data_IF_375671962199
#
_entry.id   IF_375671962199
#
_cell.length_a   1.000
_cell.length_b   1.000
_cell.length_c   1.000
_cell.angle_alpha   90.00
_cell.angle_beta   90.00
_cell.angle_gamma   90.00
#
_symmetry.space_group_name_H-M   'P 1'
#
loop_
_entity.id
_entity.type
_entity.pdbx_description
1 polymer ?
#
# COMPACT_ATOMS: atom_id res chain seq x y z
N UNK A 1 16.49 -0.03 31.69
CA UNK A 1 16.17 1.26 30.56
C UNK A 1 16.91 1.20 28.85
N UNK A 2 16.04 1.72 28.32
CA UNK A 2 16.40 1.68 26.60
C UNK A 2 17.75 2.40 26.92
N UNK A 3 18.56 1.74 25.82
CA UNK A 3 19.98 2.37 25.41
C UNK A 3 19.98 3.08 24.34
N UNK A 4 18.93 3.92 23.54
CA UNK A 4 18.94 4.63 22.61
C UNK A 4 18.68 5.92 23.04
N UNK A 5 19.44 6.81 22.52
CA UNK A 5 19.31 8.63 22.89
C UNK A 5 17.70 8.87 22.39
N UNK A 6 17.36 8.42 20.89
CA UNK A 6 16.03 8.85 20.61
C UNK A 6 15.63 7.91 19.61
N UNK A 7 14.18 7.27 19.12
CA UNK A 7 13.35 6.45 18.64
C UNK A 7 13.08 6.72 17.49
N UNK A 8 13.38 6.84 16.53
CA UNK A 8 12.94 7.28 15.14
C UNK A 8 11.90 6.35 14.27
N UNK A 9 10.72 6.88 14.33
CA UNK A 9 9.60 6.04 13.42
C UNK A 9 9.17 6.67 12.59
N UNK A 10 9.32 5.57 11.34
CA UNK A 10 8.87 5.88 9.73
C UNK A 10 6.51 6.09 9.50
N UNK A 11 6.46 6.69 10.44
CA UNK A 11 5.53 6.90 10.11
C UNK A 11 4.92 8.50 10.98
N UNK A 12 3.17 8.17 11.02
CA UNK A 12 2.77 9.56 11.14
C UNK A 12 2.20 9.53 12.74
N UNK A 13 2.92 10.24 13.61
CA UNK A 13 1.81 10.27 15.12
C UNK A 13 0.42 10.19 15.20
N UNK A 14 0.00 11.54 14.39
CA UNK A 14 -1.77 11.30 14.57
C UNK A 14 -2.13 9.95 14.12
N UNK A 15 -1.56 8.99 13.74
CA UNK A 15 -1.91 7.77 12.83
C UNK A 15 -2.07 6.75 14.29
N UNK A 16 -1.00 7.43 15.06
CA UNK A 16 -1.31 6.42 16.55
C UNK A 16 -2.59 6.52 17.41
N UNK A 17 -2.98 5.35 17.77
CA UNK A 17 -4.33 5.06 18.72
C UNK A 17 -3.72 6.00 20.30
N UNK A 18 -4.30 6.36 20.69
CA UNK A 18 -3.92 7.28 21.63
C UNK A 18 -3.08 6.30 23.34
N UNK A 19 -3.61 5.34 23.24
CA UNK A 19 -2.82 4.40 24.31
C UNK A 19 -1.74 4.23 23.79
N UNK A 20 -1.62 3.93 22.38
CA UNK A 20 -0.49 3.55 22.34
C UNK A 20 1.06 4.58 22.16
N UNK A 21 0.56 5.61 21.37
CA UNK A 21 1.14 7.33 21.80
C UNK A 21 1.52 7.05 22.74
N UNK A 22 0.41 7.36 24.14
CA UNK A 22 1.40 7.40 25.33
C UNK A 22 2.01 6.33 25.80
N UNK A 23 2.19 4.70 25.47
CA UNK A 23 3.26 4.27 25.91
C UNK A 23 4.82 4.03 25.33
N UNK A 24 4.20 4.91 24.23
CA UNK A 24 5.54 4.81 23.11
C UNK A 24 6.15 6.09 23.81
N UNK A 25 5.26 7.58 24.23
CA UNK A 25 6.23 8.27 24.67
C UNK A 25 6.60 8.07 25.97
N UNK A 26 6.03 7.24 27.06
CA UNK A 26 6.50 6.70 28.43
C UNK A 26 7.37 6.48 28.24
N UNK A 27 8.00 5.19 27.17
CA UNK A 27 8.85 4.08 27.55
C UNK A 27 10.26 4.53 27.11
N UNK A 28 9.95 5.93 25.92
CA UNK A 28 10.82 6.28 24.86
C UNK A 28 10.53 8.11 25.04
N UNK A 29 11.39 8.65 25.75
CA UNK A 29 11.41 10.59 26.45
C UNK A 29 11.55 11.33 24.69
N UNK A 30 12.52 10.30 23.68
CA UNK A 30 12.98 10.58 22.91
C UNK A 30 12.43 10.14 21.46
N UNK A 31 10.87 10.10 21.60
CA UNK A 31 10.37 9.10 20.17
C UNK A 31 10.09 10.66 18.71
N UNK A 32 10.36 10.27 17.85
CA UNK A 32 10.54 11.30 17.01
C UNK A 32 9.70 10.58 15.72
N UNK A 33 8.46 10.87 14.80
CA UNK A 33 7.92 10.68 13.99
C UNK A 33 7.91 11.48 12.99
N UNK A 34 8.61 10.97 12.21
CA UNK A 34 9.10 11.48 10.89
C UNK A 34 8.43 11.58 9.76
N UNK A 35 7.28 10.91 9.48
CA UNK A 35 6.45 10.73 8.68
C UNK A 35 7.11 9.59 7.35
N UNK A 36 6.22 9.35 6.52
CA UNK A 36 6.83 8.55 5.46
C UNK A 36 7.47 9.63 4.59
N UNK A 37 9.19 9.42 4.86
CA UNK A 37 9.97 10.19 4.06
C UNK A 37 10.25 9.92 2.93
N UNK A 38 9.31 8.67 2.26
CA UNK A 38 9.31 8.44 0.67
C UNK A 38 8.35 8.93 0.52
N UNK A 39 7.70 10.03 0.30
CA UNK A 39 6.50 10.46 -0.08
C UNK A 39 6.52 12.12 -0.57
N UNK A 40 7.79 12.71 -0.56
CA UNK A 40 7.93 14.14 -0.56
C UNK A 40 8.87 14.09 -1.61
N UNK A 41 9.36 13.59 -2.20
CA UNK A 41 9.79 13.43 -3.76
C UNK A 41 9.26 13.46 -4.82
N UNK A 42 8.50 14.10 -6.33
CA UNK A 42 8.07 13.47 -7.24
C UNK A 42 8.69 12.20 -7.21
N UNK A 43 8.33 11.05 -7.37
CA UNK A 43 9.07 9.91 -7.41
C UNK A 43 10.34 10.34 -8.87
N UNK A 44 11.65 10.08 -8.41
CA UNK A 44 12.35 9.90 -9.45
C UNK A 44 12.02 9.51 -10.56
N UNK A 45 12.23 10.56 -11.57
CA UNK A 45 11.25 10.76 -12.82
C UNK A 45 12.44 9.26 -13.44
N UNK A 46 11.12 7.97 -13.11
CA UNK A 46 12.07 6.74 -13.34
C UNK A 46 12.25 6.60 -14.66
N UNK A 47 14.10 6.51 -14.35
CA UNK A 47 14.18 5.64 -15.50
C UNK A 47 13.51 5.40 -16.85
N UNK A 48 13.07 5.30 -17.83
CA UNK A 48 11.88 4.81 -18.84
C UNK A 48 11.24 2.97 -18.40
N UNK A 49 11.02 3.07 -16.81
CA UNK A 49 10.83 1.51 -16.74
C UNK A 49 10.67 1.04 -17.97
N UNK A 50 11.16 -0.03 -18.55
CA UNK A 50 10.58 -1.01 -19.41
C UNK A 50 9.53 -1.09 -19.88
N UNK A 51 8.77 -0.60 -20.85
CA UNK A 51 7.95 -0.32 -21.08
C UNK A 51 6.54 -1.67 -20.68
N UNK A 52 5.82 -1.11 -19.52
CA UNK A 52 4.85 -1.82 -18.91
C UNK A 52 5.24 -3.52 -19.08
N UNK A 53 6.54 -4.00 -18.95
CA UNK A 53 6.76 -5.71 -19.08
C UNK A 53 5.61 -6.17 -19.13
N UNK A 54 4.82 -6.05 -18.32
CA UNK A 54 3.51 -7.34 -18.15
C UNK A 54 2.29 -6.80 -18.60
N UNK A 55 2.58 -5.79 -18.99
CA UNK A 55 1.01 -5.32 -20.40
C UNK A 55 -0.03 -5.04 -19.06
N UNK A 56 0.50 -4.84 -17.66
CA UNK A 56 -0.55 -4.39 -16.77
C UNK A 56 -1.62 -3.27 -16.66
N UNK A 57 -0.48 -2.36 -17.28
CA UNK A 57 -1.34 -1.03 -17.33
C UNK A 57 -1.91 -0.46 -18.16
N UNK A 58 -1.02 -0.98 -19.67
CA UNK A 58 -2.23 -1.36 -20.98
C UNK A 58 -3.48 -2.01 -21.01
N UNK A 59 -3.42 -3.25 -19.51
CA UNK A 59 -4.84 -3.82 -19.26
C UNK A 59 -5.85 -3.18 -18.80
N UNK A 60 -5.24 -2.38 -17.92
CA UNK A 60 -5.87 -1.45 -16.78
C UNK A 60 -6.54 -0.29 -17.92
N UNK A 61 -5.78 0.54 -18.72
CA UNK A 61 -6.60 1.31 -19.19
C UNK A 61 -7.51 0.94 -20.48
N UNK A 62 -7.45 -0.17 -20.89
CA UNK A 62 -8.66 -0.88 -21.69
C UNK A 62 -10.18 -1.18 -20.45
N UNK A 63 -9.82 -1.04 -19.33
CA UNK A 63 -10.87 -1.18 -18.14
C UNK A 63 -11.56 -0.05 -18.14
N UNK A 64 -13.11 -0.16 -17.59
CA UNK A 64 -13.87 1.31 -17.24
C UNK A 64 -13.10 1.73 -15.92
N UNK A 65 -13.22 2.69 -15.42
CA UNK A 65 -12.99 3.10 -14.38
C UNK A 65 -13.43 2.85 -13.23
N UNK A 66 -12.73 2.31 -12.23
CA UNK A 66 -12.94 1.89 -11.16
C UNK A 66 -13.71 0.57 -11.35
N UNK A 67 -13.93 -0.27 -12.04
CA UNK A 67 -14.25 -1.69 -12.34
C UNK A 67 -13.12 -3.24 -12.03
N UNK A 68 -11.82 -2.71 -11.55
CA UNK A 68 -10.79 -3.84 -11.51
C UNK A 68 -10.28 -4.03 -10.21
N UNK A 69 -10.46 -5.59 -9.30
CA UNK A 69 -9.62 -5.57 -8.24
C UNK A 69 -8.60 -5.67 -8.51
N UNK A 70 -7.33 -5.11 -7.82
CA UNK A 70 -6.23 -5.27 -7.68
C UNK A 70 -5.71 -6.16 -6.31
N UNK A 71 -5.02 -6.97 -6.31
CA UNK A 71 -5.20 -8.38 -5.19
C UNK A 71 -3.12 -8.30 -5.74
N UNK A 72 -2.76 -8.52 -4.48
CA UNK A 72 -1.21 -8.72 -4.14
C UNK A 72 -1.54 -9.19 -2.80
N UNK A 73 -0.39 -10.07 -2.16
CA UNK A 73 -0.01 -10.39 -0.67
C UNK A 73 1.29 -9.65 -0.87
N UNK A 74 1.90 -8.94 -1.33
CA UNK A 74 3.40 -8.70 -0.93
C UNK A 74 4.50 -9.95 -0.53
N UNK A 75 5.49 -9.57 -0.92
CA UNK A 75 6.95 -10.41 -1.15
C UNK A 75 6.89 -11.47 0.27
N UNK A 76 6.71 -11.26 1.16
CA UNK A 76 7.19 -11.94 2.31
C UNK A 76 6.36 -12.69 2.66
N UNK A 77 5.24 -12.69 2.67
CA UNK A 77 4.39 -14.32 2.97
C UNK A 77 4.37 -15.32 2.41
N UNK A 78 4.26 -16.11 2.60
CA UNK A 78 4.05 -17.53 1.59
C UNK A 78 2.55 -17.76 1.94
N UNK A 79 1.45 -18.16 1.53
CA UNK A 79 0.26 -18.37 1.92
C UNK A 79 -0.19 -20.25 1.12
N UNK A 80 -0.97 -20.62 1.98
CA UNK A 80 -1.60 -21.54 2.11
C UNK A 80 -1.83 -22.21 0.98
N UNK A 81 -1.70 -23.22 -0.32
CA UNK A 81 -2.29 -23.45 -1.42
C UNK A 81 -3.70 -23.48 -1.50
N UNK A 82 -4.32 -23.88 0.05
CA UNK A 82 -5.81 -24.12 -0.16
C UNK A 82 -6.02 -22.39 -0.32
N UNK A 83 -5.98 -21.27 0.24
CA UNK A 83 -6.05 -20.21 0.22
C UNK A 83 -6.27 -19.51 -0.93
N UNK A 84 -4.81 -19.63 -2.03
CA UNK A 84 -4.75 -19.54 -3.12
C UNK A 84 -5.58 -19.83 -4.12
N UNK A 85 -6.24 -21.30 -4.16
CA UNK A 85 -7.39 -21.95 -4.68
C UNK A 85 -8.77 -21.30 -4.19
N UNK A 86 -8.98 -20.85 -2.94
CA UNK A 86 -9.91 -20.38 -2.66
C UNK A 86 -10.12 -18.87 -3.47
N UNK A 87 -9.16 -17.83 -3.50
CA UNK A 87 -9.02 -17.08 -4.27
C UNK A 87 -9.27 -16.98 -6.07
N UNK A 88 -8.55 -18.14 -6.60
CA UNK A 88 -8.83 -18.15 -7.62
C UNK A 88 -10.33 -18.36 -7.97
N UNK A 89 -10.85 -19.33 -7.27
CA UNK A 89 -12.06 -20.14 -7.65
C UNK A 89 -13.23 -18.73 -7.21
N UNK A 90 -12.92 -17.79 -5.93
CA UNK A 90 -13.72 -16.44 -5.61
C UNK A 90 -13.86 -15.45 -6.93
N UNK A 91 -12.57 -15.60 -7.76
CA UNK A 91 -12.61 -14.52 -8.62
C UNK A 91 -13.29 -15.21 -10.27
N UNK A 92 -13.37 -16.10 -9.95
CA UNK A 92 -13.88 -16.95 -11.48
C UNK A 92 -15.53 -16.60 -11.05
N UNK A 93 -16.15 -17.08 -9.86
CA UNK A 93 -17.28 -17.22 -10.05
C UNK A 93 -17.72 -15.28 -9.34
N UNK A 94 -17.13 -14.55 -9.20
CA UNK A 94 -17.14 -13.27 -8.73
C UNK A 94 -17.59 -12.52 -10.82
N UNK A 95 -16.93 -13.43 -11.47
CA UNK A 95 -16.72 -12.48 -12.25
C UNK A 95 -15.96 -11.00 -12.48
N UNK A 96 -15.69 -10.45 -11.70
CA UNK A 96 -15.10 -9.32 -11.61
C UNK A 96 -13.56 -8.98 -12.52
N UNK A 97 -13.52 -8.04 -13.18
CA UNK A 97 -12.35 -7.68 -13.75
C UNK A 97 -11.40 -7.80 -12.34
N UNK A 98 -10.05 -8.05 -12.76
CA UNK A 98 -9.45 -8.10 -11.66
C UNK A 98 -7.92 -8.52 -12.08
N UNK A 99 -6.86 -7.90 -11.56
CA UNK A 99 -5.56 -7.47 -11.53
C UNK A 99 -4.42 -8.24 -10.25
N UNK A 100 -4.46 -9.12 -10.51
CA UNK A 100 -3.85 -10.34 -9.26
C UNK A 100 -1.54 -10.26 -9.47
N UNK A 101 -1.29 -9.67 -9.30
CA UNK A 101 0.38 -9.61 -8.71
C UNK A 101 0.58 -10.72 -8.12
N UNK A 102 1.15 -12.18 -8.42
CA UNK A 102 1.18 -13.25 -7.86
C UNK A 102 2.56 -13.83 -8.98
N UNK A 103 3.40 -13.90 -7.62
CA UNK A 103 4.99 -14.64 -7.97
C UNK A 103 4.83 -15.88 -8.55
N UNK A 104 5.95 -15.76 -9.84
CA UNK A 104 6.30 -17.09 -10.38
C UNK A 104 5.97 -18.08 -9.68
N UNK A 105 6.76 -18.40 -8.62
CA UNK A 105 6.89 -19.48 -7.85
C UNK A 105 5.91 -20.04 -7.13
N UNK A 106 4.57 -19.08 -7.15
CA UNK A 106 3.10 -19.81 -6.54
C UNK A 106 2.11 -20.05 -7.92
N UNK A 107 2.65 -19.82 -9.18
CA UNK A 107 2.08 -20.23 -10.21
C UNK A 107 1.33 -21.54 -9.92
N UNK A 108 2.08 -22.47 -9.94
CA UNK A 108 1.63 -23.81 -9.60
C UNK A 108 0.62 -24.24 -8.25
N UNK A 109 0.22 -23.64 -7.67
CA UNK A 109 -1.07 -23.22 -6.79
C UNK A 109 -2.38 -23.23 -6.88
N UNK A 110 -2.48 -22.30 -8.91
CA UNK A 110 -3.34 -22.01 -9.10
C UNK A 110 -4.18 -23.22 -9.45
N UNK A 111 -5.63 -23.31 -9.74
CA UNK A 111 -6.41 -24.15 -10.54
C UNK A 111 -6.05 -24.53 -11.59
N UNK A 112 -6.16 -25.56 -12.14
CA UNK A 112 -6.06 -26.13 -13.59
C UNK A 112 -6.73 -25.70 -14.58
N UNK A 113 -5.77 -25.23 -15.33
CA UNK A 113 -6.78 -24.16 -16.51
C UNK A 113 -6.89 -22.53 -16.13
N UNK A 114 -6.96 -22.16 -14.54
CA UNK A 114 -7.29 -21.19 -13.94
C UNK A 114 -6.77 -19.29 -15.01
N UNK A 115 -5.46 -19.95 -15.65
CA UNK A 115 -5.09 -18.64 -16.12
C UNK A 115 -5.31 -17.81 -17.62
N UNK A 116 -6.21 -19.72 -18.36
CA UNK A 116 -6.65 -19.49 -19.76
C UNK A 116 -8.06 -18.98 -19.30
N UNK A 117 -8.93 -19.29 -18.07
CA UNK A 117 -10.08 -19.04 -18.08
C UNK A 117 -10.54 -17.91 -17.69
N UNK A 118 -9.64 -17.40 -16.65
CA UNK A 118 -9.82 -15.77 -16.55
C UNK A 118 -8.53 -14.80 -17.23
N UNK A 119 -8.15 -15.25 -18.51
CA UNK A 119 -7.75 -14.56 -18.93
C UNK A 119 -8.58 -13.39 -19.88
N UNK A 120 -9.95 -14.10 -20.07
CA UNK A 120 -10.76 -13.09 -20.66
C UNK A 120 -11.57 -11.82 -19.75
N UNK A 121 -11.44 -12.04 -18.32
CA UNK A 121 -11.84 -10.71 -17.63
C UNK A 121 -10.36 -10.03 -16.09
N UNK A 122 -9.61 -11.39 -16.71
CA UNK A 122 -8.65 -11.04 -15.24
C UNK A 122 -6.78 -11.48 -15.95
N UNK A 123 -6.46 -10.58 -15.34
CA UNK A 123 -5.07 -10.79 -15.67
C UNK A 123 -4.06 -11.27 -14.31
N UNK A 124 -2.89 -12.03 -14.55
CA UNK A 124 -2.44 -12.73 -12.95
C UNK A 124 -1.12 -12.37 -13.84
N UNK A 125 -0.38 -11.45 -12.83
CA UNK A 125 1.31 -11.13 -13.46
C UNK A 125 2.17 -11.51 -12.30
N UNK A 126 3.06 -11.79 -12.39
CA UNK A 126 4.49 -11.78 -11.68
C UNK A 126 4.91 -10.54 -10.41
N UNK A 127 4.22 -9.38 -11.22
CA UNK A 127 4.41 -7.82 -10.24
C UNK A 127 3.86 -7.53 -11.29
N UNK A 128 3.20 -6.26 -10.51
CA UNK A 128 2.75 -5.01 -10.95
C UNK A 128 3.28 -3.86 -10.23
N UNK A 129 3.11 -2.49 -10.64
CA UNK A 129 3.37 -1.57 -10.63
C UNK A 129 2.43 -0.80 -9.20
N UNK A 130 2.88 -1.23 -7.93
CA UNK A 130 1.62 -0.73 -6.80
C UNK A 130 1.50 0.67 -6.84
N UNK A 131 2.90 1.35 -6.29
CA UNK A 131 2.79 2.64 -5.98
C UNK A 131 1.72 3.54 -7.25
N UNK A 132 2.00 3.29 -8.58
CA UNK A 132 1.54 4.62 -9.48
C UNK A 132 0.03 4.34 -9.71
N UNK A 133 -1.04 2.84 -9.90
CA UNK A 133 -1.96 3.00 -10.67
C UNK A 133 -2.79 1.87 -9.84
N UNK A 134 -2.31 0.69 -9.87
CA UNK A 134 -2.82 -0.13 -9.06
C UNK A 134 -3.65 -0.19 -7.65
N UNK A 135 -3.02 -0.17 -7.06
CA UNK A 135 -3.66 0.37 -5.29
C UNK A 135 -4.70 1.36 -5.03
N UNK A 136 -4.55 2.78 -5.98
CA UNK A 136 -5.32 3.54 -5.96
C UNK A 136 -6.49 3.03 -6.74
N UNK A 137 -6.61 2.64 -8.23
CA UNK A 137 -7.84 2.08 -8.84
C UNK A 137 -8.55 0.90 -7.85
N UNK A 138 -8.12 0.58 -7.28
CA UNK A 138 -8.95 -1.30 -6.62
C UNK A 138 -9.32 -0.48 -5.30
N UNK A 139 -8.89 0.46 -4.13
CA UNK A 139 -9.40 1.17 -3.44
C UNK A 139 -10.15 1.91 -4.09
N UNK A 140 -10.70 2.20 -5.38
CA UNK A 140 -11.56 3.11 -5.98
C UNK A 140 -13.27 2.46 -5.61
N UNK A 141 -12.69 0.72 -6.50
CA UNK A 141 -13.95 0.22 -6.57
C UNK A 141 -14.31 -0.63 -5.43
N UNK A 142 -13.58 -0.62 -3.97
CA UNK A 142 -13.96 -0.91 -3.11
C UNK A 142 -14.94 0.30 -2.28
N UNK A 143 -14.38 1.39 -2.09
CA UNK A 143 -14.39 2.81 -2.12
C UNK A 143 -15.86 3.26 -3.04
N UNK A 144 -16.55 2.51 -3.87
CA UNK A 144 -18.04 3.14 -4.53
C UNK A 144 -18.97 2.36 -4.57
N UNK A 145 -18.91 1.37 -3.89
CA UNK A 145 -20.24 0.52 -3.22
C UNK A 145 -20.64 0.72 -1.83
N UNK A 146 -22.25 0.92 -1.68
CA UNK A 146 -22.74 2.01 -0.70
C UNK A 146 -21.95 1.55 0.77
N UNK A 147 -22.03 0.08 0.56
CA UNK A 147 -21.20 -0.59 2.00
C UNK A 147 -19.97 0.21 2.11
N UNK A 148 -18.95 0.75 1.19
CA UNK A 148 -17.70 1.63 1.39
C UNK A 148 -17.57 2.75 1.89
N UNK A 149 -19.16 3.81 1.59
CA UNK A 149 -19.21 4.59 2.17
C UNK A 149 -18.53 5.45 3.63
N UNK A 150 -18.43 4.41 4.67
CA UNK A 150 -17.86 4.42 5.84
C UNK A 150 -16.40 4.37 5.73
N UNK A 151 -15.98 3.67 4.78
CA UNK A 151 -14.36 3.46 4.63
C UNK A 151 -13.81 4.73 3.80
N UNK A 152 -14.81 4.91 2.67
CA UNK A 152 -14.01 6.60 1.85
C UNK A 152 -14.56 7.37 3.10
N UNK A 153 -15.04 7.99 3.68
CA UNK A 153 -14.82 8.87 4.94
C UNK A 153 -14.02 8.95 5.43
N UNK A 154 -13.69 7.85 6.62
CA UNK A 154 -12.35 7.49 7.19
C UNK A 154 -11.27 8.20 6.29
N UNK A 155 -11.22 6.96 5.05
CA UNK A 155 -9.87 7.42 3.96
C UNK A 155 -9.15 8.89 4.31
N UNK A 156 -10.85 9.48 3.55
CA UNK A 156 -10.76 10.90 3.40
C UNK A 156 -9.87 11.84 4.92
N UNK A 157 -10.60 11.41 5.56
CA UNK A 157 -10.16 12.20 6.94
C UNK A 157 -8.70 11.61 7.09
N UNK A 158 -7.91 10.41 6.75
CA UNK A 158 -6.84 10.10 7.09
C UNK A 158 -6.13 10.97 6.56
N UNK A 159 -6.11 10.63 5.05
CA UNK A 159 -5.43 11.89 4.15
C UNK A 159 -5.39 12.72 4.74
N UNK A 160 -6.10 13.36 4.87
CA UNK A 160 -6.37 14.96 5.01
C UNK A 160 -5.35 15.37 6.49
N UNK A 161 -5.35 14.40 7.47
CA UNK A 161 -4.55 14.20 8.88
C UNK A 161 -3.41 14.32 8.35
N UNK A 162 -3.05 12.89 7.12
CA UNK A 162 -1.76 12.54 6.84
C UNK A 162 -1.15 14.08 5.82
N UNK A 163 -1.62 14.93 5.48
CA UNK A 163 -1.40 16.21 4.53
C UNK A 163 -1.52 17.06 5.38
N UNK A 164 -1.82 17.38 6.56
CA UNK A 164 -1.66 18.10 7.74
C UNK A 164 -0.03 17.39 8.40
N UNK A 165 0.15 16.59 8.68
CA UNK A 165 1.03 16.25 9.23
C UNK A 165 2.49 15.94 8.93
N UNK A 166 2.53 16.23 7.55
CA UNK A 166 3.38 16.31 6.47
C UNK A 166 3.49 17.43 6.41
N UNK A 167 2.96 18.36 6.65
CA UNK A 167 3.09 19.55 6.02
C UNK A 167 4.23 20.13 6.69
N UNK A 168 5.27 21.89 6.45
CA UNK A 168 6.26 22.30 7.00
C UNK A 168 6.38 22.55 8.05
N UNK A 169 4.86 23.00 8.44
CA UNK A 169 4.74 23.31 10.14
C UNK A 169 4.32 22.03 10.67
N UNK A 170 4.09 20.71 10.13
CA UNK A 170 3.12 19.50 10.74
C UNK A 170 4.40 19.24 11.34
N UNK A 171 3.94 18.06 12.45
CA UNK A 171 4.59 17.15 13.58
C UNK A 171 5.69 16.53 13.13
N UNK A 172 5.48 16.11 11.84
CA UNK A 172 7.06 15.21 10.95
C UNK A 172 8.21 15.97 10.82
N UNK A 173 7.73 17.22 9.96
CA UNK A 173 8.85 18.23 9.80
C UNK A 173 9.59 18.46 11.18
N UNK A 174 8.75 18.71 12.31
CA UNK A 174 9.35 19.26 13.12
C UNK A 174 10.62 18.10 14.23
N UNK A 175 9.52 16.86 14.14
CA UNK A 175 11.00 16.04 14.23
C UNK A 175 12.19 15.38 13.78
N UNK A 176 11.36 15.78 12.06
CA UNK A 176 12.79 15.47 11.21
C UNK A 176 14.08 16.78 11.38
N UNK A 177 12.94 18.00 11.57
CA UNK A 177 14.52 18.97 12.40
C UNK A 177 14.97 18.63 13.52
N UNK A 178 14.27 18.19 14.61
CA UNK A 178 15.16 17.83 15.65
C UNK A 178 16.08 16.88 15.84
N UNK A 179 15.43 15.66 14.58
CA UNK A 179 16.76 14.45 14.13
C UNK A 179 17.72 15.48 13.84
N UNK A 180 17.61 16.35 12.64
CA UNK A 180 18.99 16.80 12.62
C UNK A 180 19.82 17.62 13.66
N UNK A 181 19.09 18.56 14.54
CA UNK A 181 19.67 19.06 15.60
C UNK A 181 20.61 18.39 16.12
N UNK A 182 19.86 17.01 16.61
CA UNK A 182 20.48 16.20 17.17
C UNK A 182 22.06 15.63 16.91
N UNK A 183 21.78 15.28 15.49
CA UNK A 183 22.83 14.37 15.27
C UNK A 183 24.22 15.70 14.65
N UNK A 184 23.63 16.70 14.36
CA UNK A 184 24.56 17.81 13.96
C UNK A 184 25.18 18.51 15.52
N UNK A 185 24.61 17.86 16.89
CA UNK A 185 24.85 18.88 18.19
C UNK A 185 25.66 17.53 18.61
N UNK A 186 26.52 16.25 18.11
CA UNK A 186 27.37 15.54 18.17
C UNK A 186 28.80 15.92 18.10
#
# INVERSE_FOLDING_TARGET
MPKVDALVMNFYQELYPEPLLHDLKFKFSNLLNVGFISLSLPPPSLPPSPEDVTGCLSWLDGQKAKSVAFISFGTVVNIPQSEIEEVAEALEVSGIPFLWALRDSMSYCLPSGFLDRASTHGKVVPWAPQIQTGVLKSLDLILEREQGRGIRSRAQDLKELVLKASSPGGRASQDFKTLVEKITSV
#
